data_IF_875624159220
#
_entry.id   IF_875624159220
#
_cell.length_a   1.000
_cell.length_b   1.000
_cell.length_c   1.000
_cell.angle_alpha   90.00
_cell.angle_beta   90.00
_cell.angle_gamma   90.00
#
_symmetry.space_group_name_H-M   'P 1'
#
loop_
_entity.id
_entity.type
_entity.pdbx_description
1 polymer ?
#
# COMPACT_ATOMS: atom_id res chain seq x y z
N UNK A 1 0.60 -9.33 11.71
CA UNK A 1 -0.42 -10.61 11.54
C UNK A 1 -0.31 -11.37 10.13
N UNK A 2 -1.27 -11.94 9.56
CA UNK A 2 -1.04 -13.18 9.18
C UNK A 2 -0.60 -13.06 7.87
N UNK A 3 -0.49 -12.15 7.09
CA UNK A 3 0.62 -12.26 5.95
C UNK A 3 2.50 -12.00 6.72
N UNK A 4 2.98 -11.37 7.40
CA UNK A 4 3.67 -11.62 8.01
C UNK A 4 4.23 -13.22 8.41
N UNK A 5 3.19 -13.36 9.57
CA UNK A 5 3.78 -14.35 9.40
C UNK A 5 3.82 -16.10 8.60
N UNK A 6 3.05 -15.97 7.35
CA UNK A 6 3.28 -16.50 6.09
C UNK A 6 4.18 -16.28 5.63
N UNK A 7 4.81 -14.80 5.27
CA UNK A 7 5.87 -14.43 4.83
C UNK A 7 7.15 -15.36 5.56
N UNK A 8 7.07 -15.22 7.33
CA UNK A 8 7.95 -16.04 7.65
C UNK A 8 8.13 -17.50 7.82
N UNK A 9 6.81 -18.23 7.91
CA UNK A 9 6.76 -19.87 8.10
C UNK A 9 7.25 -20.04 6.26
N UNK A 10 6.84 -19.94 5.63
CA UNK A 10 6.76 -20.65 4.09
C UNK A 10 7.58 -19.75 3.53
N UNK A 11 8.28 -18.84 3.29
CA UNK A 11 9.26 -17.68 2.31
C UNK A 11 10.53 -17.79 3.24
N UNK A 12 10.63 -17.48 4.39
CA UNK A 12 11.78 -17.61 5.20
C UNK A 12 12.43 -16.01 5.72
N UNK A 13 11.44 -14.87 5.38
CA UNK A 13 11.59 -13.69 5.76
C UNK A 13 11.54 -13.67 7.38
N UNK A 14 12.19 -12.95 7.96
CA UNK A 14 12.64 -12.74 9.32
C UNK A 14 12.16 -11.27 9.59
N UNK A 15 10.42 -11.14 9.36
CA UNK A 15 10.04 -9.92 9.65
C UNK A 15 9.60 -9.94 11.44
N UNK A 16 10.42 -8.94 12.16
CA UNK A 16 10.03 -8.96 13.52
C UNK A 16 8.66 -8.76 13.95
N UNK A 17 8.16 -9.43 15.25
CA UNK A 17 7.27 -8.90 15.85
C UNK A 17 6.65 -7.49 15.92
N UNK A 18 8.34 -7.12 16.38
CA UNK A 18 7.75 -4.98 16.78
C UNK A 18 6.59 -4.78 15.41
N UNK A 19 6.82 -5.42 14.40
CA UNK A 19 6.59 -4.53 13.14
C UNK A 19 4.90 -4.76 12.73
N UNK A 20 4.39 -6.04 13.54
CA UNK A 20 2.86 -6.26 13.52
C UNK A 20 2.59 -6.88 14.73
N UNK A 21 3.00 -6.35 15.99
CA UNK A 21 2.33 -5.51 16.88
C UNK A 21 1.64 -4.14 17.05
N UNK A 22 0.35 -4.25 17.14
CA UNK A 22 -0.56 -2.99 17.11
C UNK A 22 -0.17 -2.13 18.24
N UNK A 23 0.41 -2.74 19.20
CA UNK A 23 0.81 -1.56 20.37
C UNK A 23 1.63 -0.67 20.08
N UNK A 24 2.63 -1.25 19.06
CA UNK A 24 3.72 -0.17 18.80
C UNK A 24 3.24 0.70 17.43
N UNK A 25 1.87 0.72 17.55
CA UNK A 25 1.53 2.11 16.10
C UNK A 25 1.06 3.13 17.10
N UNK A 26 0.88 4.40 16.85
CA UNK A 26 0.11 5.02 16.95
C UNK A 26 -1.33 5.22 16.29
N UNK A 27 -2.61 5.61 16.90
CA UNK A 27 -4.15 5.31 15.81
C UNK A 27 -4.04 6.91 16.75
N UNK A 28 -4.85 7.17 15.55
CA UNK A 28 -5.39 8.54 15.61
C UNK A 28 -6.78 8.67 15.00
N UNK A 29 -7.93 8.31 15.32
CA UNK A 29 -9.26 8.54 15.00
C UNK A 29 -9.98 9.96 15.02
N UNK A 30 -10.45 10.04 13.65
CA UNK A 30 -11.18 11.22 12.92
C UNK A 30 -12.54 10.91 12.66
N UNK A 31 -13.22 11.02 13.96
CA UNK A 31 -14.69 11.09 13.67
C UNK A 31 -15.93 11.36 12.46
N UNK A 32 -16.88 10.42 11.96
CA UNK A 32 -17.79 11.10 11.11
C UNK A 32 -16.87 11.48 9.96
N UNK A 33 -15.88 11.31 9.15
CA UNK A 33 -14.49 11.35 8.85
C UNK A 33 -14.61 10.32 7.11
N UNK A 34 -15.37 9.23 7.22
CA UNK A 34 -14.68 9.01 5.59
C UNK A 34 -16.43 8.16 5.15
N UNK A 35 -16.34 8.29 4.06
CA UNK A 35 -17.69 7.45 3.69
C UNK A 35 -17.02 6.13 2.40
N UNK A 36 -17.04 5.15 2.20
CA UNK A 36 -16.01 4.49 1.32
C UNK A 36 -16.95 4.62 -0.49
N UNK A 37 -16.38 4.06 -1.17
CA UNK A 37 -16.51 4.29 -2.56
C UNK A 37 -18.05 3.46 -2.58
N UNK A 38 -18.52 2.43 -2.02
CA UNK A 38 -19.38 2.04 -2.71
C UNK A 38 -20.68 3.10 -1.28
N UNK A 39 -20.48 3.19 -0.27
CA UNK A 39 -21.04 4.45 0.22
C UNK A 39 -21.95 5.83 -0.46
N UNK A 40 -20.44 6.25 -1.10
CA UNK A 40 -20.59 7.07 -2.09
C UNK A 40 -21.59 6.74 -3.11
N UNK A 41 -21.86 5.69 -3.63
CA UNK A 41 -22.28 5.46 -5.08
C UNK A 41 -24.16 5.71 -4.53
N UNK A 42 -23.76 5.37 -3.01
CA UNK A 42 -25.68 5.23 -2.55
C UNK A 42 -26.32 6.54 -1.72
N UNK A 43 -24.91 7.09 -1.44
CA UNK A 43 -25.58 8.50 -0.86
C UNK A 43 -25.32 8.32 0.38
N UNK A 44 -24.85 9.21 1.22
CA UNK A 44 -24.46 9.27 2.79
C UNK A 44 -25.23 8.75 3.67
N UNK A 45 -26.97 9.13 2.97
CA UNK A 45 -28.46 8.61 3.67
C UNK A 45 -28.78 7.15 3.79
N UNK A 46 -27.69 6.42 3.38
CA UNK A 46 -28.05 5.26 3.18
C UNK A 46 -26.51 4.11 3.28
N UNK A 47 -24.97 5.14 2.57
CA UNK A 47 -24.37 4.36 3.31
C UNK A 47 -23.79 4.34 4.79
N UNK A 48 -24.26 5.85 5.24
CA UNK A 48 -23.88 6.47 6.38
C UNK A 48 -22.32 6.87 6.40
N UNK A 49 -22.00 7.33 7.89
CA UNK A 49 -20.49 8.02 7.66
C UNK A 49 -19.92 7.12 8.57
N UNK A 50 -18.13 6.65 8.57
CA UNK A 50 -17.67 5.81 9.17
C UNK A 50 -16.54 6.90 10.19
N UNK A 51 -15.91 6.70 11.16
CA UNK A 51 -14.86 6.97 11.71
C UNK A 51 -13.66 6.94 10.82
N UNK A 52 -12.54 7.29 10.46
CA UNK A 52 -10.82 6.76 9.72
C UNK A 52 -10.11 7.11 11.00
N UNK A 53 -9.40 5.77 11.15
CA UNK A 53 -8.44 6.14 11.97
C UNK A 53 -7.13 5.77 11.34
N UNK A 54 -6.20 6.83 11.34
CA UNK A 54 -5.04 6.85 10.87
C UNK A 54 -3.87 5.77 11.49
N UNK A 55 -2.96 5.19 11.39
CA UNK A 55 -2.12 4.44 12.11
C UNK A 55 -0.73 4.61 12.10
N UNK A 56 0.11 4.99 12.60
CA UNK A 56 1.83 5.23 11.95
C UNK A 56 2.44 4.33 13.08
N UNK A 57 3.69 4.19 12.72
CA UNK A 57 4.89 3.41 13.40
C UNK A 57 5.29 4.58 14.62
N UNK A 58 5.19 4.03 15.82
CA UNK A 58 6.18 4.47 17.15
C UNK A 58 7.64 4.20 17.05
N UNK A 59 7.86 3.16 16.33
CA UNK A 59 9.25 2.59 16.01
C UNK A 59 9.82 3.98 15.00
N UNK A 60 11.36 3.91 14.64
CA UNK A 60 12.16 4.68 13.75
C UNK A 60 12.01 3.95 12.70
N UNK A 61 12.06 4.95 11.67
CA UNK A 61 11.50 4.32 9.92
C UNK A 61 12.74 5.29 9.34
N UNK A 62 13.03 5.05 8.14
CA UNK A 62 14.35 5.85 7.42
C UNK A 62 13.80 4.51 6.10
N UNK A 63 12.96 5.61 4.77
CA UNK A 63 12.78 5.31 3.54
C UNK A 63 13.16 6.12 2.47
N UNK A 64 13.52 5.48 1.47
CA UNK A 64 13.50 6.26 0.57
C UNK A 64 11.84 5.56 -0.75
N UNK A 65 10.69 6.60 -1.36
CA UNK A 65 9.96 5.89 -1.74
C UNK A 65 9.90 6.55 -3.30
N UNK A 66 10.26 5.63 -3.99
CA UNK A 66 10.03 6.11 -5.65
C UNK A 66 8.33 5.96 -5.98
N UNK A 67 8.00 7.38 -6.44
CA UNK A 67 6.44 7.05 -7.39
C UNK A 67 6.43 7.24 -8.97
N UNK A 68 6.83 5.90 -9.68
CA UNK A 68 6.74 6.07 -10.99
C UNK A 68 5.64 6.04 -11.59
N UNK A 69 5.00 7.54 -12.39
CA UNK A 69 4.24 7.21 -13.27
C UNK A 69 4.47 7.85 -14.73
N UNK A 70 3.68 7.40 -15.64
CA UNK A 70 3.52 7.59 -17.37
C UNK A 70 4.41 9.38 -17.30
N UNK A 71 5.34 10.05 -16.94
CA UNK A 71 5.22 10.92 -17.00
C UNK A 71 6.45 11.35 -16.20
N UNK A 72 7.29 10.09 -15.58
CA UNK A 72 8.02 10.61 -14.39
C UNK A 72 8.45 10.04 -13.18
N UNK A 73 9.06 10.21 -12.23
CA UNK A 73 9.43 9.72 -11.33
C UNK A 73 9.63 10.81 -9.84
N UNK A 74 9.39 10.96 -8.69
CA UNK A 74 8.83 11.38 -7.86
C UNK A 74 9.99 10.83 -6.95
N UNK A 75 10.39 11.60 -5.85
CA UNK A 75 11.12 10.84 -5.28
C UNK A 75 11.00 11.17 -3.58
N UNK A 76 10.81 10.56 -2.72
CA UNK A 76 9.99 11.21 -1.28
C UNK A 76 11.23 10.51 -0.10
N UNK A 77 11.34 11.21 0.63
CA UNK A 77 12.78 10.83 2.02
C UNK A 77 12.43 11.15 2.89
N UNK A 78 12.42 10.06 4.01
CA UNK A 78 12.51 10.51 5.45
C UNK A 78 12.25 9.57 6.32
N UNK A 79 11.15 9.17 7.63
CA UNK A 79 10.59 8.82 8.25
C UNK A 79 9.17 8.44 8.09
N UNK A 80 8.58 7.12 8.30
CA UNK A 80 6.96 6.67 7.45
C UNK A 80 5.69 8.38 7.51
N UNK A 81 6.01 9.05 8.58
CA UNK A 81 5.35 10.21 8.01
C UNK A 81 5.85 10.99 6.70
N UNK A 82 7.26 10.99 6.62
CA UNK A 82 7.43 12.37 5.86
C UNK A 82 7.27 11.56 4.55
N UNK A 83 7.98 10.33 4.53
CA UNK A 83 8.20 10.01 2.97
C UNK A 83 6.51 9.48 2.70
N UNK A 84 5.86 8.71 3.32
CA UNK A 84 4.79 7.75 3.13
C UNK A 84 4.00 8.44 3.25
N UNK A 85 3.31 9.47 4.38
CA UNK A 85 2.00 10.05 4.47
C UNK A 85 1.64 10.72 3.33
N UNK A 86 0.51 11.14 2.69
CA UNK A 86 0.22 12.39 2.10
C UNK A 86 -0.89 13.10 2.69
N UNK A 87 -0.49 13.55 3.55
CA UNK A 87 -1.29 14.26 4.56
C UNK A 87 -2.94 15.39 4.02
N UNK A 88 -2.33 16.10 3.35
CA UNK A 88 -3.34 16.21 2.69
C UNK A 88 -4.67 15.61 2.08
N UNK A 89 -4.70 14.67 2.03
CA UNK A 89 -6.01 13.94 2.22
C UNK A 89 -6.63 13.96 3.52
N UNK A 90 -6.08 14.30 4.75
CA UNK A 90 -6.53 14.25 5.81
C UNK A 90 -6.86 15.73 6.04
N UNK A 91 -7.06 16.68 4.93
CA UNK A 91 -7.44 18.17 4.87
C UNK A 91 -8.39 18.61 4.38
N UNK A 92 -8.60 17.60 3.13
CA UNK A 92 -10.06 17.75 2.22
C UNK A 92 -11.23 17.42 2.94
N UNK A 93 -12.22 17.82 2.27
CA UNK A 93 -13.57 17.38 2.95
C UNK A 93 -14.02 16.00 3.09
N UNK A 94 -13.99 15.63 4.48
CA UNK A 94 -14.01 14.22 4.59
C UNK A 94 -15.51 13.38 3.98
N UNK A 95 -15.83 13.63 3.25
CA UNK A 95 -17.09 12.75 2.59
C UNK A 95 -16.89 12.73 1.15
N UNK A 96 -15.83 13.57 0.53
CA UNK A 96 -15.66 13.38 -0.81
C UNK A 96 -14.35 12.65 -0.99
N UNK A 97 -13.60 12.53 -0.27
CA UNK A 97 -12.29 12.07 -0.06
C UNK A 97 -11.33 10.59 0.12
N UNK A 98 -10.86 9.81 -0.80
CA UNK A 98 -10.87 8.53 -0.48
C UNK A 98 -9.64 8.21 0.83
N UNK A 99 -10.07 8.06 2.25
CA UNK A 99 -9.20 8.62 3.05
C UNK A 99 -7.78 7.58 3.26
N UNK A 100 -7.66 6.20 2.66
CA UNK A 100 -6.89 5.45 2.49
C UNK A 100 -5.86 5.84 1.89
N UNK A 101 -5.99 6.70 0.61
CA UNK A 101 -5.32 7.54 -0.44
C UNK A 101 -4.19 8.44 0.84
N UNK A 102 -4.31 8.92 1.75
CA UNK A 102 -3.35 9.25 3.04
C UNK A 102 -1.53 8.12 3.06
N UNK A 103 -2.03 7.00 2.89
CA UNK A 103 -0.81 5.77 2.68
C UNK A 103 -0.79 5.83 0.74
N UNK A 104 -0.04 6.99 0.38
CA UNK A 104 0.01 7.34 -0.34
C UNK A 104 -0.50 6.68 -2.04
N UNK A 105 -1.79 6.60 -1.82
CA UNK A 105 -2.54 6.54 -2.88
C UNK A 105 -2.49 5.97 -3.90
N UNK A 106 -3.19 5.88 -5.25
CA UNK A 106 -3.21 4.55 -6.59
C UNK A 106 -2.36 5.49 -7.41
N UNK A 107 -0.71 4.71 -7.37
CA UNK A 107 -0.05 4.92 -8.23
C UNK A 107 0.04 3.61 -9.11
N UNK A 108 0.89 4.12 -10.32
CA UNK A 108 1.15 3.20 -11.25
C UNK A 108 2.30 1.75 -10.71
N UNK A 109 3.25 2.52 -10.25
CA UNK A 109 4.56 1.71 -9.46
C UNK A 109 4.75 2.52 -8.25
N UNK A 110 4.91 2.04 -6.78
CA UNK A 110 5.17 2.64 -6.42
C UNK A 110 6.62 1.75 -5.54
N UNK A 111 8.27 2.26 -5.05
CA UNK A 111 8.79 1.18 -4.34
C UNK A 111 9.15 2.24 -3.29
N UNK A 112 9.30 1.16 -2.40
CA UNK A 112 9.79 1.63 -1.10
C UNK A 112 10.91 0.46 -0.86
N UNK A 113 11.96 1.40 -0.58
CA UNK A 113 13.51 1.11 -0.36
C UNK A 113 13.14 1.66 1.57
N UNK A 114 13.28 0.33 2.28
CA UNK A 114 13.68 0.75 4.25
C UNK A 114 14.74 0.64 4.36
N UNK A 115 15.72 1.80 5.21
CA UNK A 115 16.66 1.69 5.19
C UNK A 115 17.15 0.65 6.52
N UNK A 116 16.15 0.89 7.05
CA UNK A 116 16.59 0.21 8.76
C UNK A 116 16.13 -2.04 8.58
N UNK A 117 16.23 -1.98 7.35
CA UNK A 117 15.54 -3.39 7.44
C UNK A 117 16.59 -4.52 6.01
N UNK A 118 17.69 -5.06 6.16
CA UNK A 118 18.64 -5.30 5.27
C UNK A 118 17.97 -6.33 4.36
N UNK A 119 16.60 -6.97 4.57
CA UNK A 119 16.15 -8.60 3.90
C UNK A 119 14.92 -8.50 3.56
N UNK A 120 14.87 -9.21 2.40
CA UNK A 120 13.24 -9.18 1.72
C UNK A 120 12.64 -8.50 1.08
N UNK A 121 12.78 -8.78 -0.61
CA UNK A 121 11.66 -7.81 -1.71
C UNK A 121 10.63 -8.74 -1.86
N UNK A 122 9.38 -7.88 -1.47
CA UNK A 122 8.22 -7.71 -2.45
C UNK A 122 7.97 -7.29 -3.49
N UNK A 123 7.19 -7.88 -4.49
CA UNK A 123 6.40 -7.27 -5.95
C UNK A 123 4.54 -7.74 -5.00
N UNK A 124 4.00 -6.51 -4.76
CA UNK A 124 2.82 -6.63 -4.37
C UNK A 124 1.95 -6.26 -5.50
N UNK A 125 1.19 -6.65 -6.72
CA UNK A 125 -0.07 -6.77 -7.52
C UNK A 125 -1.13 -6.52 -6.82
N UNK A 126 -2.01 -5.04 -7.32
CA UNK A 126 -3.02 -4.67 -6.57
C UNK A 126 -3.84 -3.73 -7.05
N UNK A 127 -4.60 -3.93 -6.43
CA UNK A 127 -6.06 -2.39 -6.66
C UNK A 127 -5.81 -1.79 -5.41
N UNK A 128 -6.86 -0.58 -5.43
CA UNK A 128 -7.11 0.21 -4.43
C UNK A 128 -7.08 -0.57 -2.98
N UNK A 129 -7.29 -1.64 -2.98
CA UNK A 129 -7.58 -2.32 -1.86
C UNK A 129 -6.06 -2.69 -0.84
N UNK A 130 -4.94 -2.73 -1.87
CA UNK A 130 -3.92 -2.67 -1.11
C UNK A 130 -3.24 -1.61 -0.56
N UNK A 131 -3.91 -0.30 -0.36
CA UNK A 131 -3.38 0.88 -0.41
C UNK A 131 -2.82 1.19 1.45
N UNK A 132 -3.19 0.41 2.20
CA UNK A 132 -2.44 0.27 3.79
C UNK A 132 -1.58 -0.80 3.59
N UNK A 133 -1.54 -1.87 2.99
CA UNK A 133 -0.90 -3.13 3.14
C UNK A 133 0.45 -2.75 2.64
N UNK A 134 0.36 -2.65 1.60
CA UNK A 134 2.22 -2.08 1.01
C UNK A 134 3.12 -1.21 2.15
N UNK A 135 2.16 -0.14 2.64
CA UNK A 135 2.56 0.58 3.64
C UNK A 135 3.16 -0.09 4.88
N UNK A 136 2.39 -1.33 5.40
CA UNK A 136 2.73 -1.45 6.70
C UNK A 136 3.36 -2.91 6.31
N UNK A 137 3.54 -3.69 5.26
CA UNK A 137 4.52 -4.65 4.74
C UNK A 137 5.73 -3.89 4.63
N UNK A 138 6.16 -2.94 4.49
CA UNK A 138 7.02 -2.09 4.03
C UNK A 138 8.30 -1.65 5.28
N UNK A 139 6.86 -2.01 6.47
CA UNK A 139 8.55 -1.66 7.81
C UNK A 139 8.53 -2.73 8.40
N UNK A 140 8.71 -3.73 7.77
CA UNK A 140 9.11 -5.07 8.21
C UNK A 140 9.84 -5.85 6.91
N UNK A 141 10.72 -5.29 5.44
CA UNK A 141 11.14 -5.75 4.72
C UNK A 141 12.01 -4.82 4.59
N UNK A 142 12.76 -4.92 3.17
CA UNK A 142 13.91 -4.22 2.87
C UNK A 142 12.91 -3.83 2.03
N UNK A 143 12.42 -3.99 0.69
CA UNK A 143 11.98 -3.36 -0.43
C UNK A 143 10.51 -3.85 -0.37
N UNK A 144 9.68 -2.99 -1.12
CA UNK A 144 8.23 -3.41 -1.26
C UNK A 144 8.24 -2.52 -2.45
N UNK A 145 7.74 -3.06 -3.35
CA UNK A 145 7.43 -2.62 -4.89
C UNK A 145 5.74 -3.13 -5.48
N UNK A 146 5.29 -1.79 -5.03
CA UNK A 146 3.59 -2.03 -5.31
C UNK A 146 2.86 -1.25 -6.91
N UNK A 147 2.45 -2.37 -7.55
CA UNK A 147 1.90 -2.41 -9.26
C UNK A 147 0.46 -2.32 -9.29
N UNK A 148 -0.25 -0.54 -9.61
CA UNK A 148 -1.63 -1.07 -9.80
C UNK A 148 -1.95 -1.39 -11.12
N UNK A 149 -2.66 -2.51 -11.42
CA UNK A 149 -2.54 -3.34 -12.66
C UNK A 149 -3.49 -2.44 -13.50
N UNK A 150 -4.59 -1.55 -12.45
CA UNK A 150 -5.32 -0.34 -13.29
C UNK A 150 -4.35 0.30 -14.68
N UNK A 151 -3.07 0.82 -13.45
CA UNK A 151 -2.60 2.05 -14.42
C UNK A 151 -0.94 1.62 -14.61
N UNK A 152 -0.47 0.46 -14.29
CA UNK A 152 0.72 -0.02 -14.81
C UNK A 152 0.63 -0.37 -15.84
N UNK A 153 1.08 -0.13 -17.29
CA UNK A 153 1.17 -0.02 -18.93
C UNK A 153 2.13 -0.85 -19.16
N UNK A 154 2.93 -1.42 -18.52
CA UNK A 154 4.04 -2.55 -19.30
C UNK A 154 3.32 -4.20 -18.60
N UNK A 155 4.24 -4.92 -19.02
CA UNK A 155 4.51 -6.63 -18.66
C UNK A 155 4.92 -6.79 -17.36
N UNK A 156 3.53 -7.18 -16.28
CA UNK A 156 3.84 -7.30 -15.06
C UNK A 156 4.95 -8.67 -15.31
N UNK A 157 5.01 -9.66 -15.78
CA UNK A 157 5.91 -10.36 -16.00
C UNK A 157 6.99 -10.42 -16.19
N UNK A 158 7.33 -9.34 -16.93
CA UNK A 158 8.71 -9.09 -17.79
C UNK A 158 9.39 -8.25 -16.85
N UNK A 159 8.50 -7.15 -15.67
CA UNK A 159 8.95 -6.47 -14.40
C UNK A 159 9.50 -7.49 -13.42
N UNK A 160 8.38 -8.03 -13.00
CA UNK A 160 8.89 -9.44 -12.19
C UNK A 160 10.27 -10.43 -12.10
N UNK A 161 10.37 -10.64 -13.31
CA UNK A 161 11.75 -11.28 -14.36
C UNK A 161 13.04 -9.89 -13.93
N UNK A 162 13.04 -8.85 -14.16
CA UNK A 162 14.03 -8.19 -13.97
C UNK A 162 14.08 -7.77 -12.77
N UNK A 163 13.34 -7.42 -11.76
CA UNK A 163 13.46 -7.09 -10.46
C UNK A 163 13.53 -7.89 -9.19
N UNK A 164 13.46 -9.29 -10.07
CA UNK A 164 13.57 -10.52 -9.04
C UNK A 164 13.12 -11.11 -7.85
N UNK A 165 11.59 -10.28 -7.01
CA UNK A 165 11.33 -10.48 -6.00
C UNK A 165 11.34 -12.11 -5.14
N UNK A 166 11.13 -11.62 -4.39
CA UNK A 166 11.32 -13.05 -3.14
C UNK A 166 10.27 -13.79 -3.29
N UNK A 167 9.32 -12.81 -3.32
CA UNK A 167 7.82 -13.18 -3.59
C UNK A 167 6.43 -12.47 -4.10
N UNK A 168 6.04 -12.58 -4.65
CA UNK A 168 5.00 -12.10 -5.59
C UNK A 168 3.36 -12.14 -4.68
N UNK A 169 2.62 -11.33 -4.15
CA UNK A 169 1.75 -11.19 -3.29
C UNK A 169 1.13 -10.52 -4.72
N UNK A 170 -0.65 -10.91 -4.85
CA UNK A 170 -1.83 -10.84 -5.85
C UNK A 170 -2.54 -10.27 -4.61
N UNK A 171 -3.34 -9.21 -4.48
CA UNK A 171 -4.07 -8.50 -3.62
C UNK A 171 -4.94 -7.97 -4.24
N UNK A 172 -6.38 -7.99 -4.68
CA UNK A 172 -7.50 -7.43 -5.25
C UNK A 172 -8.48 -7.89 -4.51
N UNK A 173 -9.52 -6.41 -4.72
CA UNK A 173 -11.02 -7.10 -4.37
C UNK A 173 -11.72 -7.86 -4.98
N UNK A 174 -12.80 -8.76 -4.53
CA UNK A 174 -13.34 -9.71 -4.99
C UNK A 174 -14.26 -8.89 -6.75
N UNK A 175 -14.19 -7.87 -6.62
CA UNK A 175 -15.02 -7.50 -7.92
C UNK A 175 -14.09 -7.58 -9.03
N UNK A 176 -12.49 -7.39 -9.17
CA UNK A 176 -11.95 -7.37 -9.73
C UNK A 176 -11.30 -9.07 -9.98
N UNK A 177 -12.13 -9.82 -9.86
CA UNK A 177 -12.00 -11.58 -9.99
C UNK A 177 -12.37 -11.90 -11.54
N UNK A 178 -11.78 -11.29 -12.38
CA UNK A 178 -12.68 -11.02 -13.81
C UNK A 178 -11.48 -10.48 -14.59
N UNK A 179 -11.86 -10.70 -16.21
CA UNK A 179 -10.96 -9.90 -16.99
C UNK A 179 -9.57 -10.13 -17.27
N UNK A 180 -9.00 -8.58 -17.51
CA UNK A 180 -7.97 -8.94 -17.84
C UNK A 180 -6.48 -8.74 -16.40
N UNK A 181 -7.42 -8.59 -15.31
CA UNK A 181 -6.29 -8.57 -14.41
C UNK A 181 -5.75 -9.00 -13.89
N UNK A 182 -5.78 -10.32 -14.58
CA UNK A 182 -4.56 -11.75 -14.42
C UNK A 182 -3.90 -11.76 -15.40
N UNK A 183 -3.65 -10.75 -16.55
CA UNK A 183 -3.10 -11.07 -17.93
C UNK A 183 -1.62 -10.17 -17.66
N UNK A 184 -0.85 -11.29 -17.13
CA UNK A 184 0.28 -10.34 -16.60
C UNK A 184 1.58 -10.35 -17.45
N UNK A 185 1.36 -10.84 -18.97
CA UNK A 185 2.23 -10.77 -20.12
C UNK A 185 1.96 -9.92 -20.90
N UNK A 186 0.88 -9.49 -20.95
CA UNK A 186 0.01 -8.28 -21.80
C UNK A 186 0.80 -6.71 -21.18
N UNK A 187 1.03 -6.03 -22.00
CA UNK A 187 1.00 -4.62 -21.85
C UNK A 187 -0.36 -3.79 -22.02
N UNK A 188 -0.64 -3.54 -20.80
CA UNK A 188 -2.09 -2.74 -20.86
C UNK A 188 -1.74 -1.50 -21.34
#
# INVERSE_FOLDING_TARGET
GHIAERLNSDYGFKIDEKYTDLDNYDRKTYEDFYIGSMGRRVGEAYGGVDDFTLITPKFDTDYTLYEREYGGEKVYEGNFNDAILTKSYLEEKPLETNRYAVYHGDNAELEFVNHNVEDGKILMIKDSFGLPIYCFLSTGVQEVRALDVRLFKESIAEYAKANQPDVVIILYNADCFGGTMFDFNAKQ
#
